data_IF_902665411969
#
_entry.id   IF_902665411969
#
_cell.length_a   1.000
_cell.length_b   1.000
_cell.length_c   1.000
_cell.angle_alpha   90.00
_cell.angle_beta   90.00
_cell.angle_gamma   90.00
#
_symmetry.space_group_name_H-M   'P 1'
#
loop_
_entity.id
_entity.type
_entity.pdbx_description
1 polymer ?
#
# COMPACT_ATOMS: atom_id res chain seq x y z
N UNK A 1 -16.79 -3.25 4.02
CA UNK A 1 -16.67 -2.35 4.41
C UNK A 1 -16.49 -1.88 5.95
N UNK A 2 -17.70 -2.46 6.88
CA UNK A 2 -18.20 -2.46 8.07
C UNK A 2 -16.22 -3.15 9.00
N UNK A 3 -15.81 -4.35 8.84
CA UNK A 3 -14.94 -4.42 9.36
C UNK A 3 -13.84 -3.86 9.01
N UNK A 4 -13.28 -3.06 8.19
CA UNK A 4 -11.94 -2.42 7.86
C UNK A 4 -12.16 -0.69 8.82
N UNK A 5 -13.27 -0.37 8.61
CA UNK A 5 -13.44 0.80 9.53
C UNK A 5 -13.36 0.44 10.52
N UNK A 6 -13.72 -0.35 11.31
CA UNK A 6 -13.29 -0.43 12.91
C UNK A 6 -11.99 -0.96 13.27
N UNK A 7 -11.37 -1.48 12.12
CA UNK A 7 -9.78 -1.97 12.17
C UNK A 7 -9.08 -0.53 12.22
N UNK A 8 -9.69 0.73 11.52
CA UNK A 8 -8.97 1.75 11.13
C UNK A 8 -9.20 2.66 12.27
N UNK A 9 -10.64 2.44 13.21
CA UNK A 9 -11.26 3.48 14.15
C UNK A 9 -9.87 2.56 15.31
N UNK A 10 -9.73 1.64 15.29
CA UNK A 10 -9.00 0.75 17.03
C UNK A 10 -7.16 1.17 16.33
N UNK A 11 -7.29 1.84 15.09
CA UNK A 11 -5.69 2.19 14.82
C UNK A 11 -5.19 3.91 15.50
N UNK A 12 -6.64 4.23 16.20
CA UNK A 12 -6.15 5.92 16.51
C UNK A 12 -5.93 6.44 16.29
N UNK A 13 -5.88 6.68 14.62
CA UNK A 13 -4.99 7.83 13.90
C UNK A 13 -6.19 8.66 13.93
N UNK A 14 -5.37 10.45 13.52
CA UNK A 14 -6.43 11.24 13.14
C UNK A 14 -7.41 10.92 12.01
N UNK A 15 -8.84 10.81 12.46
CA UNK A 15 -9.85 10.85 11.07
C UNK A 15 -9.81 12.25 9.82
N UNK A 16 -8.88 13.29 10.19
CA UNK A 16 -8.45 13.80 9.07
C UNK A 16 -7.58 13.34 7.95
N UNK A 17 -6.80 12.38 8.08
CA UNK A 17 -6.10 11.84 7.33
C UNK A 17 -6.97 11.03 6.57
N UNK A 18 -8.24 10.85 6.58
CA UNK A 18 -9.33 9.76 5.71
C UNK A 18 -9.95 10.74 5.26
N UNK A 19 -10.54 10.47 4.09
CA UNK A 19 -11.56 10.78 3.34
C UNK A 19 -12.48 9.60 2.62
N UNK A 20 -13.38 9.59 3.56
CA UNK A 20 -14.84 8.65 3.30
C UNK A 20 -15.13 8.53 1.54
N UNK A 21 -15.58 9.25 1.26
CA UNK A 21 -16.03 9.77 0.15
C UNK A 21 -15.27 8.90 -0.52
N UNK A 22 -14.12 8.90 -0.92
CA UNK A 22 -13.25 7.70 -1.62
C UNK A 22 -12.92 6.20 -1.39
N UNK A 23 -13.63 5.64 -0.34
CA UNK A 23 -13.35 4.45 0.43
C UNK A 23 -14.47 3.60 -1.07
N UNK A 24 -13.80 2.52 -0.78
CA UNK A 24 -13.98 1.34 -2.26
C UNK A 24 -13.65 0.16 -1.30
N UNK A 25 -15.02 -1.10 -1.85
CA UNK A 25 -14.49 -2.62 -1.61
C UNK A 25 -14.20 -3.08 -2.63
N UNK A 26 -13.07 -4.36 -2.86
CA UNK A 26 -12.97 -5.03 -3.83
C UNK A 26 -12.98 -6.47 -3.32
N UNK A 27 -14.24 -6.74 -2.78
CA UNK A 27 -14.87 -8.03 -2.65
C UNK A 27 -15.36 -8.56 -3.88
N UNK A 28 -15.75 -9.72 -3.98
CA UNK A 28 -16.22 -10.62 -5.13
C UNK A 28 -17.91 -9.79 -5.53
N UNK A 29 -18.50 -9.56 -3.80
CA UNK A 29 -19.98 -8.44 -4.79
C UNK A 29 -19.67 -7.20 -5.32
N UNK A 30 -18.54 -6.33 -4.62
CA UNK A 30 -18.26 -4.72 -5.09
C UNK A 30 -17.60 -4.98 -6.26
N UNK A 31 -16.89 -5.90 -6.49
CA UNK A 31 -15.58 -6.08 -8.02
C UNK A 31 -15.98 -7.90 -8.64
N UNK A 32 -16.90 -7.61 -8.84
CA UNK A 32 -16.84 -9.06 -9.72
C UNK A 32 -15.78 -9.60 -10.63
N UNK A 33 -16.07 -11.22 -10.10
CA UNK A 33 -14.58 -11.64 -10.79
C UNK A 33 -14.66 -11.39 -12.56
N UNK A 34 -15.53 -11.39 -12.73
CA UNK A 34 -15.69 -11.51 -14.27
C UNK A 34 -15.12 -9.80 -14.69
N UNK A 35 -14.58 -9.13 -14.32
CA UNK A 35 -14.11 -7.54 -14.38
C UNK A 35 -12.98 -7.75 -14.59
N UNK A 36 -12.42 -6.66 -15.44
CA UNK A 36 -10.75 -6.95 -15.49
C UNK A 36 -10.02 -6.65 -14.37
N UNK A 37 -8.97 -7.64 -14.27
CA UNK A 37 -7.65 -7.76 -13.08
C UNK A 37 -6.18 -6.75 -13.19
N UNK A 38 -6.35 -5.81 -14.62
CA UNK A 38 -5.17 -5.26 -15.20
C UNK A 38 -6.07 -3.59 -14.99
N UNK A 39 -5.95 -2.59 -15.06
CA UNK A 39 -6.29 -1.37 -15.29
C UNK A 39 -5.49 -0.44 -15.94
N UNK A 40 -5.40 -0.09 -16.72
CA UNK A 40 -4.72 1.04 -17.56
C UNK A 40 -4.98 2.48 -16.93
N UNK A 41 -3.59 2.60 -16.47
CA UNK A 41 -4.45 4.14 -15.30
C UNK A 41 -2.66 5.23 -15.78
N UNK A 42 -2.97 6.52 -16.60
CA UNK A 42 -1.73 7.08 -16.91
C UNK A 42 -0.59 5.93 -17.73
N UNK A 43 -0.97 5.43 -18.66
CA UNK A 43 -0.17 4.67 -19.16
C UNK A 43 1.04 3.54 -18.83
N UNK A 44 0.46 3.17 -17.76
CA UNK A 44 0.80 2.29 -16.91
C UNK A 44 -0.14 1.02 -16.72
N UNK A 45 -0.37 -0.11 -16.43
CA UNK A 45 -0.84 -1.08 -15.74
C UNK A 45 -0.67 -0.76 -14.70
N UNK A 46 -1.54 -1.07 -13.60
CA UNK A 46 -1.86 -1.74 -12.09
C UNK A 46 -2.95 -2.89 -11.99
N UNK A 47 -2.49 -4.26 -11.03
CA UNK A 47 -3.26 -4.70 -10.81
C UNK A 47 -4.43 -4.01 -9.57
N UNK A 48 -5.81 -4.84 -10.26
CA UNK A 48 -6.55 -4.47 -9.23
C UNK A 48 -6.50 -5.27 -7.62
N UNK A 49 -6.80 -4.31 -6.49
CA UNK A 49 -6.40 -5.06 -5.67
C UNK A 49 -7.81 -6.02 -4.79
N UNK A 50 -8.40 -7.14 -5.38
CA UNK A 50 -9.03 -7.66 -5.17
C UNK A 50 -9.04 -8.53 -3.74
N UNK A 51 -10.27 -8.45 -3.31
CA UNK A 51 -9.98 -9.11 -1.77
C UNK A 51 -9.82 -8.01 -0.92
N UNK A 52 -9.71 -6.93 -1.21
CA UNK A 52 -9.06 -5.75 -0.01
C UNK A 52 -9.80 -4.64 -0.22
N UNK A 53 -10.58 -3.88 1.08
CA UNK A 53 -10.72 -2.75 1.27
C UNK A 53 -10.11 -1.42 1.10
N UNK A 54 -10.42 -0.67 0.26
CA UNK A 54 -9.67 0.57 0.33
C UNK A 54 -10.20 1.61 1.06
N UNK A 55 -9.73 2.23 2.50
CA UNK A 55 -10.08 3.75 3.00
C UNK A 55 -9.41 4.64 2.33
N UNK A 56 -10.63 5.52 1.83
CA UNK A 56 -9.79 6.81 1.31
C UNK A 56 -9.00 7.65 1.94
N UNK A 57 -7.78 8.38 1.63
CA UNK A 57 -7.08 8.92 2.49
C UNK A 57 -7.31 10.31 1.46
N UNK A 58 -7.28 11.53 2.94
CA UNK A 58 -7.08 12.95 2.08
C UNK A 58 -5.86 13.36 1.72
N UNK A 59 -5.79 13.73 0.23
CA UNK A 59 -4.94 14.25 -0.05
C UNK A 59 -5.14 16.08 -0.61
N UNK A 60 -3.78 16.10 -0.08
CA UNK A 60 -3.43 17.80 0.08
C UNK A 60 -4.02 18.52 -1.25
N UNK A 61 -5.31 19.24 -1.50
CA UNK A 61 -5.97 19.90 -2.37
C UNK A 61 -5.11 20.93 -3.54
N UNK A 62 -4.09 21.34 -2.80
CA UNK A 62 -3.17 22.43 -3.81
C UNK A 62 -2.55 21.48 -4.30
N UNK A 63 -1.54 20.24 -3.39
CA UNK A 63 -0.59 19.37 -4.30
C UNK A 63 -1.13 18.71 -5.96
N UNK A 64 -2.36 18.12 -5.40
CA UNK A 64 -3.03 17.17 -6.57
C UNK A 64 -3.84 18.18 -7.74
N UNK A 65 -3.83 19.50 -7.11
CA UNK A 65 -4.17 20.33 -8.52
C UNK A 65 -2.89 20.60 -9.14
N UNK A 66 -2.25 21.35 -8.46
CA UNK A 66 -0.89 21.86 -9.69
C UNK A 66 -0.20 20.55 -10.03
N UNK A 67 0.06 19.48 -9.20
CA UNK A 67 0.75 18.34 -9.84
C UNK A 67 -0.41 17.63 -10.74
N UNK A 68 -1.36 17.87 -10.89
CA UNK A 68 -2.93 17.10 -11.39
C UNK A 68 -2.55 15.26 -11.21
N UNK A 69 -2.36 15.13 -10.26
CA UNK A 69 -1.94 14.00 -10.10
C UNK A 69 -2.61 12.66 -10.44
N UNK A 70 -4.32 13.04 -10.52
CA UNK A 70 -5.02 11.99 -11.02
C UNK A 70 -4.68 11.35 -12.54
N UNK A 71 -4.55 12.17 -13.31
CA UNK A 71 -4.10 12.29 -14.89
C UNK A 71 -2.92 11.93 -15.19
N UNK A 72 -1.79 12.88 -14.64
CA UNK A 72 -0.51 12.61 -14.86
C UNK A 72 0.31 11.16 -13.74
N UNK A 73 0.01 11.11 -12.83
CA UNK A 73 0.81 9.84 -12.09
C UNK A 73 0.14 8.63 -12.29
N UNK A 74 1.28 7.59 -12.54
CA UNK A 74 0.77 6.57 -12.58
C UNK A 74 0.22 5.90 -10.93
N UNK A 75 -0.63 4.65 -11.04
CA UNK A 75 -1.15 3.90 -9.53
C UNK A 75 0.14 3.07 -9.05
N UNK A 76 0.54 2.59 -7.89
CA UNK A 76 1.33 1.82 -7.43
C UNK A 76 0.66 1.48 -5.87
N UNK A 77 1.55 0.30 -5.50
CA UNK A 77 1.06 0.24 -4.17
C UNK A 77 3.01 0.02 -2.86
N UNK A 78 2.35 0.61 -2.00
CA UNK A 78 3.78 0.60 -0.88
C UNK A 78 3.20 -0.46 0.26
N UNK A 79 3.83 -1.78 0.40
CA UNK A 79 4.02 -2.46 1.97
C UNK A 79 4.65 -1.61 2.72
N UNK A 80 4.24 -1.89 3.76
CA UNK A 80 4.61 -0.79 4.82
C UNK A 80 4.46 -1.00 6.42
N UNK A 81 4.49 -0.75 7.77
CA UNK A 81 4.47 -1.22 9.20
C UNK A 81 3.45 -0.02 9.30
N UNK A 82 2.68 -0.33 10.72
CA UNK A 82 1.48 0.66 10.73
C UNK A 82 2.06 2.05 11.18
N UNK A 83 3.37 2.00 11.67
CA UNK A 83 3.76 2.99 12.53
C UNK A 83 4.49 4.15 11.14
N UNK A 84 5.19 3.43 10.00
CA UNK A 84 5.35 3.76 9.26
C UNK A 84 4.29 4.47 8.08
N UNK A 85 3.66 3.66 7.82
CA UNK A 85 2.58 4.36 7.05
C UNK A 85 1.84 5.52 7.87
N UNK A 86 1.62 5.36 9.34
CA UNK A 86 1.31 6.95 10.46
C UNK A 86 2.06 7.67 10.11
N UNK A 87 3.03 7.73 10.05
CA UNK A 87 4.06 8.85 9.61
C UNK A 87 3.90 9.50 8.45
N UNK A 88 4.01 8.33 7.08
CA UNK A 88 3.95 9.26 6.05
C UNK A 88 2.39 10.11 5.52
N UNK A 89 1.17 9.03 6.45
CA UNK A 89 0.27 9.90 6.15
C UNK A 89 0.28 11.10 6.98
N UNK A 90 0.95 11.06 8.44
CA UNK A 90 0.80 12.99 9.19
C UNK A 90 1.53 13.54 8.70
N UNK A 91 3.18 13.27 7.77
CA UNK A 91 3.80 14.47 7.74
C UNK A 91 3.56 14.42 5.86
N UNK A 92 2.75 13.65 5.24
CA UNK A 92 2.85 13.56 3.44
C UNK A 92 3.81 13.65 2.80
N UNK A 93 4.51 12.53 3.24
CA UNK A 93 5.81 12.26 2.27
C UNK A 93 6.77 11.06 2.79
N UNK A 94 7.01 10.07 2.04
CA UNK A 94 7.49 9.01 2.22
C UNK A 94 9.15 8.66 2.83
N UNK A 95 9.13 7.99 3.26
CA UNK A 95 10.75 8.03 4.57
C UNK A 95 11.76 6.94 3.72
N UNK A 96 12.41 7.77 3.64
CA UNK A 96 14.09 7.03 3.20
C UNK A 96 14.43 6.42 4.20
N UNK A 97 15.84 5.57 4.38
CA UNK A 97 16.51 4.58 5.56
C UNK A 97 17.43 5.35 5.69
N UNK A 98 17.14 5.78 7.08
CA UNK A 98 17.92 7.12 8.26
C UNK A 98 16.74 7.81 8.34
N UNK A 99 15.38 8.31 8.34
CA UNK A 99 14.74 9.19 8.65
C UNK A 99 14.29 8.40 9.68
N UNK A 100 13.93 9.90 10.72
CA UNK A 100 13.08 9.56 12.08
C UNK A 100 11.44 9.44 11.89
N UNK A 101 11.30 8.10 12.25
CA UNK A 101 9.55 8.23 12.14
C UNK A 101 8.86 8.89 13.19
N UNK A 102 7.21 9.25 13.31
CA UNK A 102 6.86 10.06 14.60
C UNK A 102 6.95 9.37 15.71
N UNK A 103 7.00 8.17 16.08
CA UNK A 103 7.36 7.37 17.13
C UNK A 103 9.52 7.51 17.51
N UNK A 104 9.81 8.24 16.91
CA UNK A 104 11.09 8.13 17.17
C UNK A 104 12.47 7.35 16.66
N UNK A 105 11.61 5.83 16.09
CA UNK A 105 12.12 4.66 15.35
C UNK A 105 13.35 5.55 14.20
N UNK A 106 14.26 5.21 13.93
CA UNK A 106 15.01 5.43 12.59
C UNK A 106 14.54 4.23 11.93
N UNK A 107 14.27 4.77 10.37
CA UNK A 107 13.60 3.49 9.65
C UNK A 107 15.27 3.06 8.99
N UNK A 108 15.51 1.69 9.53
CA UNK A 108 16.73 0.83 8.92
C UNK A 108 16.52 0.51 7.39
N UNK A 109 17.74 0.00 6.85
CA UNK A 109 17.65 -1.20 5.84
C UNK A 109 17.13 -2.32 6.12
N UNK A 110 15.97 -3.20 5.50
CA UNK A 110 15.66 -4.35 6.33
C UNK A 110 16.48 -5.42 5.94
N UNK A 111 16.39 -6.68 6.58
CA UNK A 111 17.19 -7.49 6.59
C UNK A 111 17.07 -8.27 5.58
N UNK A 112 17.87 -8.42 4.36
CA UNK A 112 17.94 -9.42 3.25
C UNK A 112 17.40 -8.43 1.96
N UNK A 113 17.31 -7.09 2.32
CA UNK A 113 17.70 -6.11 1.37
C UNK A 113 18.96 -5.83 0.92
N UNK A 114 19.38 -5.01 -0.42
CA UNK A 114 20.59 -4.93 -1.02
C UNK A 114 21.52 -3.98 -0.33
N UNK A 115 22.75 -3.81 0.57
CA UNK A 115 23.20 -3.10 0.63
C UNK A 115 23.58 -1.45 0.66
N UNK A 116 23.14 -0.54 0.56
CA UNK A 116 23.18 1.07 0.63
C UNK A 116 21.81 1.05 -0.59
N UNK A 117 21.07 0.49 -0.50
CA UNK A 117 19.50 0.93 -1.02
C UNK A 117 18.96 2.03 -0.43
N UNK A 118 19.13 3.41 -0.02
CA UNK A 118 18.29 4.14 0.24
C UNK A 118 17.62 4.68 -0.44
N UNK A 119 16.04 4.23 -0.88
CA UNK A 119 15.40 3.84 -2.12
C UNK A 119 13.80 3.66 -0.91
N UNK A 120 12.98 4.29 -1.64
CA UNK A 120 11.38 4.27 -1.66
C UNK A 120 11.19 3.09 -2.65
N UNK A 121 10.10 2.06 -2.30
CA UNK A 121 10.35 1.39 -2.68
C UNK A 121 8.53 0.87 -2.96
N UNK A 122 8.02 0.62 -4.13
CA UNK A 122 6.36 0.50 -4.79
C UNK A 122 6.61 -0.78 -5.90
N UNK A 123 5.38 -0.57 -6.04
CA UNK A 123 5.03 -1.92 -6.96
C UNK A 123 3.76 -1.46 -8.06
N UNK A 124 3.84 -2.20 -9.02
CA UNK A 124 2.04 -2.02 -9.47
C UNK A 124 1.30 -3.19 -8.94
N UNK A 125 1.62 -4.26 -8.65
CA UNK A 125 0.72 -5.23 -7.87
C UNK A 125 0.62 -5.10 -5.99
N UNK A 126 -0.69 -4.81 -6.40
CA UNK A 126 -0.39 -5.33 -4.67
C UNK A 126 0.13 -6.56 -4.33
N UNK A 127 -0.26 -7.93 -4.67
CA UNK A 127 0.13 -8.75 -4.43
C UNK A 127 1.98 -9.12 -4.00
N UNK A 128 2.72 -8.12 -4.71
CA UNK A 128 4.43 -8.09 -4.20
C UNK A 128 4.01 -7.02 -2.99
N UNK A 129 3.62 -5.99 -3.05
CA UNK A 129 3.34 -5.05 -2.06
C UNK A 129 2.89 -5.51 -0.82
N UNK A 130 1.95 -6.69 -0.54
CA UNK A 130 1.50 -7.14 0.33
C UNK A 130 2.47 -8.63 0.78
N UNK A 131 3.80 -8.97 0.32
CA UNK A 131 4.37 -9.81 1.17
C UNK A 131 4.81 -9.60 2.59
N UNK A 132 5.14 -10.69 3.37
CA UNK A 132 5.01 -10.33 5.16
C UNK A 132 6.52 -9.82 5.20
N UNK A 133 7.51 -9.46 4.16
CA UNK A 133 8.66 -8.92 4.04
C UNK A 133 8.64 -7.69 4.00
N UNK A 134 7.20 -6.87 3.32
CA UNK A 134 6.80 -5.53 3.16
C UNK A 134 5.46 -5.27 4.23
N UNK A 135 4.52 -5.83 4.35
CA UNK A 135 3.51 -5.40 5.15
C UNK A 135 3.30 -6.55 5.62
N UNK A 136 3.58 -6.14 6.97
CA UNK A 136 3.71 -7.00 8.62
C UNK A 136 1.76 -7.44 8.87
N UNK A 137 2.27 -8.24 9.47
CA UNK A 137 0.51 -9.15 9.59
C UNK A 137 0.21 -8.77 11.15
N UNK A 138 -0.90 -8.12 11.22
CA UNK A 138 -1.65 -7.78 12.66
C UNK A 138 -2.51 -8.13 12.89
N UNK A 139 -2.41 -8.84 14.47
CA UNK A 139 -4.02 -9.14 14.88
C UNK A 139 -5.10 -8.45 15.47
N UNK A 140 -5.71 -8.16 15.01
CA UNK A 140 -7.33 -7.59 15.60
C UNK A 140 -8.49 -7.91 15.36
N UNK A 141 -9.03 -8.24 17.31
CA UNK A 141 -10.57 -8.53 16.98
C UNK A 141 -11.63 -7.54 17.09
N UNK A 142 -12.39 -7.74 16.45
CA UNK A 142 -13.55 -7.47 15.79
C UNK A 142 -14.72 -7.63 16.62
N UNK A 143 -15.33 -6.42 17.14
CA UNK A 143 -16.32 -6.68 17.58
C UNK A 143 -17.61 -6.56 16.91
N UNK A 144 -17.91 -6.77 15.76
CA UNK A 144 -18.71 -6.46 14.78
C UNK A 144 -19.43 -7.65 14.92
N UNK A 145 -18.42 -8.45 14.46
CA UNK A 145 -18.63 -9.84 14.19
C UNK A 145 -18.03 -11.38 15.58
N UNK A 146 -17.49 -11.02 16.84
CA UNK A 146 -16.18 -11.52 17.45
C UNK A 146 -15.57 -12.24 16.95
N UNK A 147 -14.80 -11.60 15.94
CA UNK A 147 -13.72 -12.85 15.82
C UNK A 147 -12.62 -12.13 15.56
N UNK A 148 -11.19 -12.68 15.50
CA UNK A 148 -10.22 -12.49 15.48
C UNK A 148 -9.64 -12.77 14.15
N UNK A 149 -8.79 -11.45 13.98
CA UNK A 149 -9.09 -11.49 12.45
C UNK A 149 -7.11 -11.46 12.33
N UNK A 150 -6.43 -11.50 11.24
CA UNK A 150 -4.94 -11.50 10.49
C UNK A 150 -5.60 -10.30 9.96
N UNK A 151 -4.64 -9.10 9.87
CA UNK A 151 -4.72 -7.91 9.12
C UNK A 151 -3.63 -7.21 8.42
N UNK A 152 -3.88 -7.04 7.43
CA UNK A 152 -2.68 -6.46 6.27
C UNK A 152 -3.02 -5.26 5.73
N UNK A 153 -1.63 -4.28 5.75
CA UNK A 153 -2.18 -2.86 5.55
C UNK A 153 -0.88 -2.45 4.33
N UNK A 154 -1.34 -1.96 3.19
CA UNK A 154 -1.01 -1.21 2.24
C UNK A 154 -1.25 0.26 1.50
N UNK A 155 -0.19 0.84 1.14
CA UNK A 155 -0.81 2.34 0.91
C UNK A 155 -0.82 2.23 -0.46
N UNK A 156 -1.98 2.24 -1.12
CA UNK A 156 -2.09 3.02 -2.69
C UNK A 156 -1.67 3.61 -2.58
N UNK A 157 -0.78 4.49 -3.97
CA UNK A 157 -0.20 5.36 -4.52
C UNK A 157 -0.44 6.29 -5.48
N UNK A 158 0.03 7.58 -5.53
CA UNK A 158 0.44 7.84 -7.38
C UNK A 158 1.68 7.92 -6.95
N UNK A 159 2.45 7.68 -8.15
CA UNK A 159 3.75 8.05 -8.62
C UNK A 159 4.44 8.84 -9.68
N UNK A 160 5.02 9.92 -9.52
CA UNK A 160 5.24 10.51 -10.75
C UNK A 160 6.30 9.89 -12.14
N UNK A 161 5.31 9.94 -12.98
CA UNK A 161 6.55 9.35 -13.76
C UNK A 161 7.64 9.60 -14.26
N UNK A 162 8.94 9.19 -14.27
CA UNK A 162 10.48 9.57 -14.40
C UNK A 162 10.28 9.94 -13.62
N UNK A 163 10.29 9.87 -11.99
CA UNK A 163 10.48 9.74 -11.37
C UNK A 163 11.26 8.56 -10.23
N UNK A 164 11.48 7.54 -11.29
CA UNK A 164 11.97 6.01 -10.32
C UNK A 164 12.19 5.03 -11.51
N UNK A 165 12.75 4.19 -10.67
CA UNK A 165 13.66 2.85 -11.93
C UNK A 165 12.97 1.70 -11.57
N UNK A 166 12.63 1.37 -12.63
CA UNK A 166 12.07 0.04 -12.65
C UNK A 166 13.38 -1.18 -12.53
N UNK A 167 12.86 -2.24 -11.81
CA UNK A 167 13.74 -3.89 -11.18
C UNK A 167 13.21 -4.89 -11.10
N UNK A 168 14.24 -6.03 -10.76
CA UNK A 168 13.27 -7.21 -10.89
C UNK A 168 13.08 -7.31 -9.37
N UNK A 169 12.44 -8.27 -9.06
CA UNK A 169 12.24 -8.76 -7.69
C UNK A 169 12.97 -8.99 -7.11
N UNK A 170 12.94 -8.97 -5.29
CA UNK A 170 14.23 -8.99 -4.51
C UNK A 170 14.28 -9.39 -3.62
N UNK A 171 13.13 -9.89 -3.22
CA UNK A 171 12.83 -11.24 -2.38
C UNK A 171 13.43 -12.67 -2.54
N UNK A 172 13.54 -12.70 -3.33
CA UNK A 172 14.48 -14.64 -3.92
C UNK A 172 13.48 -15.15 -4.32
N UNK A 173 12.18 -14.75 -5.06
CA UNK A 173 11.28 -15.84 -5.35
C UNK A 173 11.96 -16.83 -6.62
N UNK A 174 13.16 -16.46 -6.94
CA UNK A 174 13.50 -17.55 -8.16
C UNK A 174 12.52 -17.37 -9.13
N UNK A 175 12.47 -18.94 -9.98
CA UNK A 175 11.47 -19.02 -10.84
C UNK A 175 10.25 -18.98 -10.53
N UNK A 176 9.70 -18.60 -9.39
CA UNK A 176 8.35 -18.67 -8.87
C UNK A 176 7.76 -16.99 -9.52
N UNK A 177 6.75 -17.30 -9.98
CA UNK A 177 6.01 -15.91 -10.67
C UNK A 177 5.18 -15.33 -9.79
N UNK A 178 5.46 -14.07 -8.56
CA UNK A 178 4.54 -13.33 -7.95
C UNK A 178 3.69 -13.08 -8.36
N UNK A 179 3.40 -12.43 -9.26
CA UNK A 179 2.05 -12.26 -9.78
C UNK A 179 1.66 -12.57 -11.04
N UNK A 180 0.25 -13.18 -11.01
CA UNK A 180 0.07 -13.69 -12.77
C UNK A 180 -0.27 -12.27 -13.84
N UNK A 181 0.03 -11.59 -13.27
CA UNK A 181 -0.01 -10.08 -14.49
C UNK A 181 0.89 -9.36 -14.83
N UNK A 182 1.72 -9.04 -13.46
CA UNK A 182 3.15 -8.10 -13.88
C UNK A 182 4.42 -9.33 -13.78
N UNK A 183 5.57 -9.27 -14.70
CA UNK A 183 6.46 -9.73 -14.71
C UNK A 183 7.59 -9.76 -13.32
N UNK A 184 8.40 -10.86 -12.91
CA UNK A 184 9.12 -10.27 -11.56
C UNK A 184 9.99 -9.50 -11.95
N UNK A 185 10.54 -9.26 -13.32
CA UNK A 185 11.85 -8.56 -13.89
C UNK A 185 11.37 -6.99 -13.69
N UNK A 186 9.93 -6.79 -13.74
CA UNK A 186 9.36 -5.61 -13.57
C UNK A 186 8.59 -4.62 -12.48
N UNK A 187 8.41 -5.85 -11.07
CA UNK A 187 7.53 -5.97 -10.35
C UNK A 187 7.68 -4.89 -9.26
N UNK A 188 9.24 -4.26 -9.06
CA UNK A 188 9.47 -2.98 -8.26
C UNK A 188 10.24 -1.87 -9.17
N UNK A 189 9.31 -0.85 -8.27
CA UNK A 189 9.55 0.15 -8.57
C UNK A 189 10.21 0.82 -7.18
N UNK A 190 11.76 1.91 -7.85
CA UNK A 190 12.74 2.46 -7.00
C UNK A 190 13.05 3.65 -7.29
N UNK A 191 12.84 4.90 -5.78
CA UNK A 191 13.42 6.09 -6.01
C UNK A 191 14.18 6.56 -4.45
N UNK A 192 14.75 7.74 -4.75
CA UNK A 192 15.67 8.53 -3.61
C UNK A 192 14.69 9.78 -3.69
N UNK A 193 13.82 9.88 -4.85
CA UNK A 193 13.20 11.65 -5.21
C UNK A 193 11.84 11.91 -3.91
N UNK A 194 12.31 12.23 -2.85
CA UNK A 194 11.36 12.77 -2.30
C UNK A 194 9.87 13.38 -3.01
N UNK A 195 8.48 13.33 -2.43
CA UNK A 195 7.48 13.82 -2.61
C UNK A 195 7.03 13.54 -4.21
N UNK A 196 7.46 12.65 -4.71
CA UNK A 196 7.53 11.81 -6.03
C UNK A 196 6.36 10.63 -5.85
N UNK A 197 6.01 10.60 -4.66
CA UNK A 197 4.83 9.41 -4.10
C UNK A 197 4.04 10.10 -3.25
N UNK A 198 2.88 9.76 -3.57
CA UNK A 198 1.41 10.48 -2.90
C UNK A 198 0.76 9.17 -2.34
N UNK A 199 0.53 8.99 -1.27
CA UNK A 199 -0.27 7.97 -0.58
C UNK A 199 -2.21 8.36 -0.91
N UNK A 200 -3.06 7.93 -1.45
CA UNK A 200 -4.52 8.18 -1.45
C UNK A 200 -5.53 6.98 -1.01
N UNK A 201 -5.00 6.12 -1.21
CA UNK A 201 -5.64 4.93 0.16
C UNK A 201 -4.92 4.17 0.85
N UNK A 202 -5.78 3.63 2.14
CA UNK A 202 -5.11 3.08 2.96
C UNK A 202 -5.66 1.71 2.14
N UNK A 203 -5.27 0.34 2.00
CA UNK A 203 -6.21 -0.87 1.40
C UNK A 203 -5.45 -1.62 2.94
N UNK A 204 -6.59 -2.66 2.92
CA UNK A 204 -6.62 -3.35 4.02
C UNK A 204 -7.18 -4.50 3.89
N UNK A 205 -6.53 -5.88 4.11
CA UNK A 205 -7.06 -7.10 3.71
C UNK A 205 -6.99 -8.01 5.22
N UNK A 206 -8.42 -8.35 5.36
CA UNK A 206 -8.56 -9.33 6.55
C UNK A 206 -9.13 -11.26 6.48
N UNK A 207 -8.24 -11.83 6.83
CA UNK A 207 -8.46 -12.70 6.55
C UNK A 207 -8.92 -13.77 8.59
N UNK A 208 -10.10 -13.87 8.33
CA UNK A 208 -10.04 -14.73 10.04
C UNK A 208 -9.33 -15.61 10.14
N UNK A 209 -9.22 -15.55 11.33
CA UNK A 209 -8.12 -16.82 12.12
C UNK A 209 -8.96 -17.61 12.14
N UNK A 210 -8.85 -19.11 11.83
CA UNK A 210 -9.50 -19.99 12.33
C UNK A 210 -9.46 -20.65 13.82
N UNK A 211 -10.39 -20.59 14.13
CA UNK A 211 -10.20 -20.62 15.79
C UNK A 211 -9.92 -22.25 15.46
N UNK A 212 -8.52 -22.95 16.01
CA UNK A 212 -8.38 -24.08 17.00
C UNK A 212 -9.81 -24.09 17.92
N UNK A 213 -10.62 -24.75 17.99
CA UNK A 213 -11.04 -25.27 18.60
C UNK A 213 -11.02 -26.56 19.50
#
# INVERSE_FOLDING_TARGET
MKLAKEFVDSLNWPKSLFDETHNRCFCTDCYPSTWENLLLAVGSHYVIPRGWTRLGLHVDPMFKEEHNIWNKWIVTFHGTTKIAARSILTHRHFYLPGDKLIDGTILGIREGHIPNQKFIFTSPTIVYSSLSVYSSKNSFYSHVDRTNYEVQMVLQCRQQPGSFQVQGETVGARSIRICPYIPNEKIEYFTDIRSSIVAYGLLVRMKAKSGIL
#
